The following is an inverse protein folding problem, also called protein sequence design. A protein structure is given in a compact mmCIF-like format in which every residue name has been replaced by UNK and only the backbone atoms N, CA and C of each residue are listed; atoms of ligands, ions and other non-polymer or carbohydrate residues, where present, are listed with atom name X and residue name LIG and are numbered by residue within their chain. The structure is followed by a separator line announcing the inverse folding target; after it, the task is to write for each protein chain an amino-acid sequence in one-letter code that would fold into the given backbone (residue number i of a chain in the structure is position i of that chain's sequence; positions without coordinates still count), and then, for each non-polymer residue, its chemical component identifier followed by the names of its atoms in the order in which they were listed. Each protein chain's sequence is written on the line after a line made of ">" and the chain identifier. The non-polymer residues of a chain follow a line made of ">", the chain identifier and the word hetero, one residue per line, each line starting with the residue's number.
data_IF_348939428522
#
_entry.id   IF_348939428522
#
_cell.length_a   1.000
_cell.length_b   1.000
_cell.length_c   1.000
_cell.angle_alpha   90.00
_cell.angle_beta   90.00
_cell.angle_gamma   90.00
#
_symmetry.space_group_name_H-M   'P 1'
#
loop_
_entity.id
_entity.type
_entity.pdbx_description
1 polymer ?
#
# COMPACT_ATOMS: atom_id res chain seq x y z
N UNK A 1 -46.19 -39.80 56.70
CA UNK A 1 -44.56 -39.44 56.19
C UNK A 1 -45.14 -39.08 54.96
N UNK A 2 -45.30 -37.56 54.10
CA UNK A 2 -45.50 -37.67 53.16
C UNK A 2 -44.08 -37.00 52.27
N UNK A 3 -44.09 -37.75 51.31
CA UNK A 3 -43.16 -37.35 50.53
C UNK A 3 -43.35 -36.88 48.93
N UNK A 4 -43.01 -36.00 48.95
CA UNK A 4 -43.49 -35.10 47.55
C UNK A 4 -42.23 -34.96 46.66
N UNK A 5 -42.76 -35.88 45.44
CA UNK A 5 -41.88 -35.53 44.51
C UNK A 5 -41.60 -34.36 43.58
N UNK A 6 -40.92 -33.56 43.83
CA UNK A 6 -40.73 -32.41 43.05
C UNK A 6 -40.21 -32.60 41.57
N UNK A 7 -40.66 -32.90 40.38
CA UNK A 7 -40.59 -32.95 38.85
C UNK A 7 -40.10 -31.81 38.25
N UNK A 8 -38.34 -31.20 37.97
CA UNK A 8 -37.82 -30.28 37.95
C UNK A 8 -37.84 -30.11 36.45
N UNK A 9 -38.68 -29.75 35.51
CA UNK A 9 -38.58 -29.46 34.16
C UNK A 9 -37.30 -29.13 33.58
N UNK A 10 -36.39 -28.84 33.22
CA UNK A 10 -35.34 -28.14 32.26
C UNK A 10 -35.75 -28.42 30.97
N UNK A 11 -36.18 -26.77 31.16
CA UNK A 11 -36.17 -26.35 29.61
C UNK A 11 -34.78 -25.98 29.32
N UNK A 12 -34.57 -27.29 28.27
CA UNK A 12 -33.43 -26.95 27.27
C UNK A 12 -33.51 -25.72 26.18
N UNK A 13 -33.21 -24.71 26.39
CA UNK A 13 -33.38 -23.50 25.81
C UNK A 13 -32.21 -23.81 24.71
N UNK A 14 -32.45 -23.97 23.31
CA UNK A 14 -31.33 -23.99 22.12
C UNK A 14 -30.91 -22.41 22.24
N UNK A 15 -29.45 -22.29 22.85
CA UNK A 15 -28.79 -21.55 22.58
C UNK A 15 -28.22 -21.18 20.79
N UNK A 16 -29.21 -20.47 20.13
CA UNK A 16 -28.57 -19.96 18.70
C UNK A 16 -27.34 -19.36 18.82
N UNK A 17 -26.21 -19.42 18.75
CA UNK A 17 -25.45 -18.46 18.62
C UNK A 17 -25.25 -17.95 17.40
N UNK A 18 -25.67 -16.75 17.46
CA UNK A 18 -25.83 -15.98 16.79
C UNK A 18 -24.82 -15.46 16.69
N UNK A 19 -24.07 -16.43 15.30
CA UNK A 19 -22.99 -15.83 14.66
C UNK A 19 -22.77 -14.19 14.28
N UNK A 20 -22.18 -13.43 15.34
CA UNK A 20 -22.22 -11.63 15.30
C UNK A 20 -21.13 -11.47 13.75
N UNK A 21 -22.09 -10.48 12.75
CA UNK A 21 -21.11 -10.24 11.58
C UNK A 21 -19.45 -10.27 11.88
N UNK A 22 -18.33 -10.98 12.01
CA UNK A 22 -17.30 -10.40 12.01
C UNK A 22 -17.48 -8.87 11.35
N UNK A 23 -17.29 -7.84 12.06
CA UNK A 23 -17.33 -6.09 11.52
C UNK A 23 -16.08 -6.58 10.31
N UNK A 24 -16.68 -6.06 8.91
CA UNK A 24 -15.32 -6.29 7.75
C UNK A 24 -14.88 -4.79 7.98
N UNK A 25 -15.11 -3.65 9.36
CA UNK A 25 -13.58 -2.49 9.20
C UNK A 25 -12.70 -3.48 10.25
N UNK A 26 -12.49 -4.65 10.61
CA UNK A 26 -11.17 -5.24 11.32
C UNK A 26 -10.52 -5.75 10.22
N UNK A 27 -10.61 -6.32 8.56
CA UNK A 27 -9.86 -6.23 7.48
C UNK A 27 -9.10 -4.57 7.14
N UNK A 28 -9.87 -3.59 7.56
CA UNK A 28 -9.09 -2.03 7.09
C UNK A 28 -8.24 -1.74 8.58
N UNK A 29 -7.71 -2.22 9.41
CA UNK A 29 -7.28 -2.41 10.50
C UNK A 29 -5.31 -1.96 10.30
N UNK A 30 -5.29 -1.78 9.17
CA UNK A 30 -3.82 -1.41 8.89
C UNK A 30 -3.53 -0.02 8.00
N UNK A 31 -3.60 0.89 9.05
CA UNK A 31 -2.92 2.04 8.68
C UNK A 31 -2.37 2.42 7.05
N UNK A 32 -3.55 2.25 6.15
CA UNK A 32 -2.82 2.14 4.81
C UNK A 32 -2.26 3.99 4.86
N UNK A 33 -1.44 3.82 3.77
CA UNK A 33 -1.10 5.52 3.24
C UNK A 33 -2.14 5.85 2.64
N UNK A 34 -2.69 7.25 2.59
CA UNK A 34 -3.82 7.86 1.45
C UNK A 34 -2.43 8.36 0.70
N UNK A 35 -2.86 8.70 -0.82
CA UNK A 35 -2.42 9.73 -1.60
C UNK A 35 -1.70 10.94 -0.86
N UNK A 36 -2.88 11.95 -0.45
CA UNK A 36 -2.92 12.98 0.68
C UNK A 36 -1.51 12.94 1.63
N UNK A 37 -1.66 11.33 2.30
CA UNK A 37 -0.40 11.83 3.19
C UNK A 37 0.92 11.15 2.68
N UNK A 38 0.79 10.59 1.47
CA UNK A 38 2.25 10.68 0.91
C UNK A 38 2.85 11.83 0.22
N UNK A 39 2.09 12.39 -0.33
CA UNK A 39 1.92 14.05 -0.78
C UNK A 39 3.00 14.88 0.41
N UNK A 40 2.04 14.58 1.86
CA UNK A 40 2.69 15.98 3.00
C UNK A 40 4.04 14.63 3.55
N UNK A 41 3.92 13.37 3.22
CA UNK A 41 5.78 13.31 3.78
C UNK A 41 6.54 13.44 2.75
N UNK A 42 6.36 13.14 1.23
CA UNK A 42 7.15 13.91 0.53
C UNK A 42 8.17 15.29 0.50
N UNK A 43 7.16 15.90 0.63
CA UNK A 43 6.63 17.48 1.32
C UNK A 43 7.36 18.01 2.28
N UNK A 44 6.93 17.32 3.60
CA UNK A 44 7.91 17.10 5.07
C UNK A 44 9.15 17.27 4.47
N UNK A 45 9.84 16.11 3.84
CA UNK A 45 11.42 15.12 4.13
C UNK A 45 11.97 16.33 2.76
N UNK A 46 11.01 17.17 2.20
CA UNK A 46 11.51 17.68 1.06
C UNK A 46 12.16 16.99 0.20
N UNK A 47 11.28 15.90 -0.48
CA UNK A 47 11.92 14.84 -1.23
C UNK A 47 12.37 15.39 -3.08
N UNK A 48 13.21 14.65 -3.21
CA UNK A 48 14.03 15.28 -4.60
C UNK A 48 13.03 14.80 -5.86
N UNK A 49 11.94 13.91 -5.01
CA UNK A 49 10.74 13.48 -6.25
C UNK A 49 10.08 14.89 -6.71
N UNK A 50 10.00 15.72 -5.84
CA UNK A 50 9.09 17.06 -5.83
C UNK A 50 9.43 18.63 -5.55
N UNK A 51 10.35 18.06 -4.94
CA UNK A 51 11.46 19.59 -4.74
C UNK A 51 12.75 19.81 -5.24
N UNK A 52 13.38 19.22 -6.20
CA UNK A 52 14.99 19.56 -6.82
C UNK A 52 14.06 19.10 -8.42
N UNK A 53 13.26 19.54 -8.66
CA UNK A 53 12.87 19.28 -9.75
C UNK A 53 12.74 20.49 -11.15
N UNK A 54 13.59 21.47 -11.41
CA UNK A 54 13.24 22.49 -11.85
C UNK A 54 12.10 22.36 -13.35
N UNK A 55 10.85 23.15 -12.70
CA UNK A 55 9.86 22.38 -13.86
C UNK A 55 9.13 21.59 -13.68
N UNK A 56 9.64 20.33 -12.64
CA UNK A 56 8.57 19.10 -13.09
C UNK A 56 8.32 19.72 -11.36
N UNK A 57 6.24 19.46 -12.10
CA UNK A 57 4.73 19.34 -11.49
C UNK A 57 4.55 18.26 -11.14
N UNK A 58 4.39 17.83 -10.00
CA UNK A 58 3.13 16.79 -9.56
C UNK A 58 2.10 16.84 -10.04
N UNK A 59 1.25 15.58 -11.03
CA UNK A 59 0.37 15.49 -11.66
C UNK A 59 -0.26 14.91 -10.97
N UNK A 60 -0.09 13.90 -10.61
CA UNK A 60 -1.32 12.79 -9.70
C UNK A 60 -0.68 11.53 -8.91
N UNK A 61 -1.32 11.12 -7.80
CA UNK A 61 -0.52 10.32 -6.99
C UNK A 61 -2.15 9.19 -7.19
N UNK A 62 -1.35 7.75 -6.98
CA UNK A 62 -2.38 6.61 -7.29
C UNK A 62 -1.88 5.88 -6.16
N UNK A 63 -2.96 5.54 -5.43
CA UNK A 63 -3.28 4.01 -4.70
C UNK A 63 -3.29 2.68 -5.28
N UNK A 64 -2.43 1.53 -5.05
CA UNK A 64 -2.33 0.53 -5.46
C UNK A 64 -3.47 -0.41 -4.50
N UNK A 65 -3.11 -0.06 -3.44
CA UNK A 65 -3.76 -0.99 -2.74
C UNK A 65 -2.87 -1.18 -1.57
N UNK A 66 -2.87 -2.32 -0.05
CA UNK A 66 -2.29 -2.54 0.68
C UNK A 66 -1.97 -3.93 0.70
N UNK A 67 -0.84 -4.85 1.50
CA UNK A 67 -0.88 -5.80 1.60
C UNK A 67 0.51 -5.72 2.72
N UNK A 68 -0.51 -6.83 3.85
CA UNK A 68 0.18 -6.96 5.55
C UNK A 68 0.22 -5.14 5.73
N UNK A 69 1.61 -5.21 6.06
CA UNK A 69 1.67 -3.72 6.15
C UNK A 69 2.21 -2.41 5.60
N UNK A 70 2.50 -2.77 4.05
CA UNK A 70 3.02 -1.95 3.12
C UNK A 70 1.94 -1.43 2.55
N UNK A 71 2.38 -0.46 1.95
CA UNK A 71 1.01 0.49 0.97
C UNK A 71 1.58 0.71 -0.21
N UNK A 72 1.17 0.52 -1.20
CA UNK A 72 1.83 0.84 -2.68
C UNK A 72 1.56 2.21 -3.49
N UNK A 73 1.88 3.10 -3.25
CA UNK A 73 1.61 4.59 -4.07
C UNK A 73 2.33 4.97 -5.27
N UNK A 74 2.04 4.78 -6.08
CA UNK A 74 2.12 5.72 -8.04
C UNK A 74 2.03 7.17 -7.44
N UNK A 75 3.43 7.67 -8.25
CA UNK A 75 3.51 9.05 -8.46
C UNK A 75 3.70 9.59 -9.82
N UNK A 76 2.87 10.43 -10.29
CA UNK A 76 3.08 10.70 -11.87
C UNK A 76 3.70 12.28 -11.36
N UNK A 77 4.85 12.78 -11.86
CA UNK A 77 5.07 14.14 -12.43
C UNK A 77 5.10 14.24 -13.95
N UNK A 78 5.22 15.60 -14.32
CA UNK A 78 5.61 16.20 -15.51
C UNK A 78 6.51 16.94 -15.77
N UNK A 79 7.21 17.02 -16.89
CA UNK A 79 8.48 17.87 -17.02
C UNK A 79 7.81 19.24 -17.32
N UNK A 80 8.30 20.36 -17.08
CA UNK A 80 7.72 21.57 -17.94
C UNK A 80 8.46 22.01 -19.09
N UNK A 81 9.54 21.34 -19.25
CA UNK A 81 10.34 21.63 -20.73
C UNK A 81 9.93 20.59 -21.62
N UNK A 82 8.92 19.75 -21.77
CA UNK A 82 9.02 18.61 -22.77
C UNK A 82 8.14 17.93 -22.69
N UNK A 83 7.10 18.24 -21.51
CA UNK A 83 5.97 17.70 -20.94
C UNK A 83 5.90 15.90 -20.65
N UNK A 84 6.86 15.37 -20.64
CA UNK A 84 7.65 13.89 -20.46
C UNK A 84 7.12 14.16 -19.07
N UNK A 85 5.67 12.65 -19.18
CA UNK A 85 5.27 11.71 -17.96
C UNK A 85 6.46 11.05 -17.41
N UNK A 86 6.78 11.11 -15.82
CA UNK A 86 7.34 10.60 -15.46
C UNK A 86 6.79 9.71 -14.22
N UNK A 87 6.72 8.32 -13.63
CA UNK A 87 6.39 7.74 -12.65
C UNK A 87 7.17 7.52 -11.81
N UNK A 88 7.05 7.35 -10.51
CA UNK A 88 7.76 6.94 -9.37
C UNK A 88 7.00 5.95 -8.76
N UNK A 89 7.34 5.20 -8.25
CA UNK A 89 6.77 3.75 -7.47
C UNK A 89 7.21 3.75 -6.19
N UNK A 90 5.98 4.22 -4.75
CA UNK A 90 6.52 4.43 -3.50
C UNK A 90 6.15 3.19 -2.73
N UNK A 91 7.20 2.64 -1.74
CA UNK A 91 6.61 1.66 -0.84
C UNK A 91 6.63 2.25 0.99
N UNK A 92 5.23 2.23 0.94
CA UNK A 92 5.35 2.55 2.38
C UNK A 92 5.67 1.69 3.70
N UNK A 93 5.98 1.45 4.79
CA UNK A 93 5.82 0.42 5.86
C UNK A 93 4.62 1.39 6.95
N UNK A 94 3.32 1.51 6.83
CA UNK A 94 2.75 1.89 7.78
C UNK A 94 3.22 3.53 7.58
N UNK A 95 3.07 3.75 8.77
CA UNK A 95 3.68 5.75 8.33
C UNK A 95 5.01 6.06 7.70
N UNK A 96 5.89 4.81 7.31
CA UNK A 96 6.95 5.18 7.26
C UNK A 96 7.20 4.85 5.26
N UNK A 97 7.94 5.86 5.10
CA UNK A 97 8.54 5.76 3.69
C UNK A 97 9.57 4.73 3.57
N UNK A 98 9.35 3.18 3.14
CA UNK A 98 10.61 2.69 3.19
C UNK A 98 11.54 3.44 2.19
N UNK A 99 11.19 3.33 0.72
CA UNK A 99 11.90 3.75 -0.23
C UNK A 99 11.10 4.41 -1.50
N UNK A 100 11.68 4.29 -3.14
CA UNK A 100 11.18 4.32 -3.95
C UNK A 100 11.89 4.04 -5.31
N UNK A 101 11.03 3.63 -6.32
CA UNK A 101 11.86 3.51 -7.55
C UNK A 101 11.47 4.70 -8.04
N UNK A 102 12.33 5.56 -9.33
CA UNK A 102 12.07 6.82 -9.34
C UNK A 102 11.90 6.67 -11.33
N UNK A 103 11.26 7.57 -11.86
CA UNK A 103 10.90 7.48 -13.52
C UNK A 103 11.00 6.20 -14.12
N UNK A 104 9.68 5.14 -13.01
CA UNK A 104 10.41 4.03 -13.72
C UNK A 104 8.78 3.99 -15.27
N UNK A 105 9.13 3.18 -16.22
CA UNK A 105 8.86 3.01 -17.56
C UNK A 105 6.69 3.13 -17.52
N UNK A 106 6.28 2.38 -16.54
CA UNK A 106 5.51 1.94 -16.29
C UNK A 106 5.00 1.84 -15.02
N UNK A 107 3.66 2.26 -14.48
CA UNK A 107 3.39 1.72 -12.95
C UNK A 107 2.56 0.49 -12.90
N UNK A 108 2.55 -0.44 -11.69
CA UNK A 108 1.84 -1.51 -11.70
C UNK A 108 0.43 -1.57 -11.83
N UNK A 109 -0.51 -2.42 -12.15
CA UNK A 109 -2.48 -2.08 -12.22
C UNK A 109 -2.36 -2.52 -10.99
N UNK A 110 -2.11 -3.53 -9.81
CA UNK A 110 -2.46 -3.53 -8.48
C UNK A 110 -1.50 -4.39 -7.87
N UNK A 111 -1.80 -4.86 -6.58
CA UNK A 111 -0.69 -5.80 -5.50
C UNK A 111 -2.23 -7.07 -5.90
N UNK A 112 -1.70 -8.33 -6.20
CA UNK A 112 -1.85 -9.76 -6.18
C UNK A 112 -2.22 -9.67 -4.63
N UNK A 113 -2.87 -10.91 -4.26
CA UNK A 113 -3.56 -11.31 -2.92
C UNK A 113 -2.09 -12.12 -2.53
N UNK A 114 -1.17 -12.73 -3.33
CA UNK A 114 0.31 -13.16 -2.35
C UNK A 114 1.41 -11.76 -2.22
N UNK A 115 1.06 -10.23 -2.26
CA UNK A 115 2.18 -9.42 -2.56
C UNK A 115 2.50 -9.27 -3.87
N UNK A 116 2.46 -10.09 -4.81
CA UNK A 116 2.74 -9.85 -5.90
C UNK A 116 2.55 -8.75 -6.62
N UNK A 117 3.52 -7.66 -7.40
CA UNK A 117 3.15 -6.86 -7.90
C UNK A 117 2.96 -6.81 -9.29
N UNK A 118 1.23 -6.71 -9.70
CA UNK A 118 1.11 -6.67 -11.51
C UNK A 118 1.20 -5.99 -12.33
N UNK A 119 1.81 -6.22 -13.15
CA UNK A 119 1.95 -4.99 -14.14
C UNK A 119 1.17 -5.31 -15.65
N UNK A 120 1.25 -4.51 -16.24
CA UNK A 120 0.25 -4.10 -17.82
C UNK A 120 0.62 -5.26 -18.67
N UNK A 121 0.19 -5.63 -19.78
CA UNK A 121 0.30 -6.34 -20.06
C UNK A 121 1.48 -5.96 -21.19
N UNK A 122 2.67 -6.54 -21.52
CA UNK A 122 3.87 -6.32 -22.88
C UNK A 122 4.90 -5.65 -22.02
N UNK A 123 4.85 -5.39 -20.19
CA UNK A 123 5.81 -5.38 -19.72
C UNK A 123 6.18 -6.46 -18.93
N UNK A 124 6.85 -7.19 -19.02
CA UNK A 124 8.21 -7.79 -18.88
C UNK A 124 8.93 -7.16 -17.88
N UNK A 125 8.99 -8.31 -16.45
CA UNK A 125 10.06 -7.89 -15.70
C UNK A 125 11.32 -9.30 -15.63
N UNK A 126 12.36 -8.68 -15.77
CA UNK A 126 13.67 -9.51 -15.27
C UNK A 126 13.30 -10.32 -14.43
N UNK A 127 12.83 -9.81 -13.24
CA UNK A 127 12.18 -10.54 -12.07
C UNK A 127 10.78 -10.16 -11.05
N UNK A 128 10.26 -11.59 -10.20
CA UNK A 128 8.99 -10.80 -9.77
C UNK A 128 9.43 -10.41 -8.67
N UNK A 129 8.33 -9.11 -8.31
CA UNK A 129 8.69 -8.21 -7.30
C UNK A 129 7.62 -8.39 -6.36
N UNK A 130 7.85 -8.40 -4.99
CA UNK A 130 6.71 -8.56 -3.72
C UNK A 130 6.89 -7.51 -3.32
N UNK A 131 5.66 -7.07 -2.86
CA UNK A 131 5.32 -6.05 -1.78
C UNK A 131 6.16 -5.23 -0.30
N UNK A 132 6.31 -6.83 -0.22
CA UNK A 132 6.78 -7.40 1.64
C UNK A 132 7.99 -7.66 1.43
N UNK A 133 8.64 -8.06 0.43
CA UNK A 133 10.02 -8.33 0.77
C UNK A 133 10.95 -7.53 1.34
N UNK A 134 12.32 -8.16 2.27
CA UNK A 134 13.13 -7.57 2.80
C UNK A 134 14.07 -6.74 2.28
N UNK A 135 14.25 -6.97 1.02
CA UNK A 135 15.34 -6.32 0.54
C UNK A 135 14.73 -5.65 -1.31
N UNK A 136 14.68 -4.77 -1.82
CA UNK A 136 14.21 -4.05 -3.02
C UNK A 136 15.52 -4.34 -4.32
N UNK A 137 15.29 -5.23 -5.15
CA UNK A 137 16.36 -5.23 -6.09
C UNK A 137 16.04 -3.90 -7.21
N UNK A 138 17.15 -3.80 -7.99
CA UNK A 138 16.82 -2.93 -9.44
C UNK A 138 15.42 -3.19 -9.55
N UNK A 139 14.91 -1.90 -10.34
CA UNK A 139 13.41 -2.56 -11.17
C UNK A 139 13.87 -3.06 -12.98
N UNK A 140 13.84 -3.97 -13.35
CA UNK A 140 14.48 -3.92 -14.45
C UNK A 140 12.84 -4.73 -15.73
N UNK A 141 12.94 -3.26 -16.93
CA UNK A 141 11.63 -3.60 -17.29
C UNK A 141 12.43 -3.98 -18.62
N UNK A 142 11.47 -4.70 -19.19
CA UNK A 142 12.32 -5.33 -20.78
C UNK A 142 12.24 -4.39 -22.10
N UNK A 143 13.63 -4.16 -22.48
CA UNK A 143 13.57 -2.94 -22.87
C UNK A 143 13.84 -1.83 -22.35
N UNK A 144 14.08 -1.63 -21.19
CA UNK A 144 14.39 0.09 -20.44
C UNK A 144 15.67 -0.49 -19.56
N UNK A 145 16.34 0.49 -18.83
CA UNK A 145 17.13 0.45 -18.24
C UNK A 145 16.42 0.09 -16.93
N UNK A 146 17.45 -0.54 -15.80
CA UNK A 146 16.82 -0.72 -14.73
C UNK A 146 16.69 0.18 -14.15
N UNK A 147 16.03 0.49 -13.22
CA UNK A 147 16.11 1.02 -12.19
C UNK A 147 15.95 0.84 -10.60
N UNK A 148 17.29 1.68 -10.08
CA UNK A 148 17.69 1.25 -8.89
C UNK A 148 16.83 1.81 -7.34
N UNK A 149 16.73 0.82 -6.43
CA UNK A 149 16.01 1.03 -5.60
C UNK A 149 16.54 2.29 -4.88
N UNK A 150 15.72 3.14 -4.46
CA UNK A 150 16.04 4.73 -3.42
C UNK A 150 15.39 4.45 -1.97
N UNK A 151 16.26 3.79 -0.91
CA UNK A 151 16.18 3.45 0.20
C UNK A 151 16.08 4.63 1.11
N UNK A 152 14.91 4.85 2.41
CA UNK A 152 14.94 6.84 2.45
C UNK A 152 14.74 6.11 4.01
N UNK A 153 13.90 5.38 4.29
CA UNK A 153 13.53 5.11 6.08
C UNK A 153 13.13 6.23 6.54
N UNK A 154 12.51 6.89 6.01
CA UNK A 154 11.37 7.97 6.76
C UNK A 154 10.73 7.58 7.30
N UNK A 155 10.01 7.83 8.71
CA UNK A 155 8.78 8.21 9.35
C UNK A 155 7.79 9.07 8.81
N UNK A 156 6.95 9.45 8.41
CA UNK A 156 5.96 10.40 7.77
C UNK A 156 5.31 10.50 9.26
N UNK A 157 5.25 12.44 9.73
CA UNK A 157 4.66 12.66 10.67
C UNK A 157 3.27 12.84 9.71
N UNK A 158 1.99 12.18 9.85
CA UNK A 158 0.84 12.14 9.56
C UNK A 158 -0.47 12.28 10.17
N UNK A 159 0.11 13.94 10.44
CA UNK A 159 -1.45 14.19 11.49
C UNK A 159 -2.88 13.62 11.17
N UNK A 160 -3.18 13.39 12.22
CA UNK A 160 -4.79 13.08 12.03
C UNK A 160 -5.78 14.15 12.22
N UNK A 161 -6.05 14.47 10.90
CA UNK A 161 -6.94 16.00 11.22
C UNK A 161 -8.15 14.91 11.14
#
# INVERSE_FOLDING_TARGET
>A
MCWRVFLSLVLLVPVTYALEPQDAASYFATEAVTPQQAELCLESMRSPLIHNSEGDHVNSYYYFGVHHDRTLIGLERVKGADYSQYFSLLVFDQTTLLGYYRNIASLPLFIEPDGQLSFPRGVELADTIYIDQDEFPALCLAGQPCVEWVSVGARCELSAD
#
